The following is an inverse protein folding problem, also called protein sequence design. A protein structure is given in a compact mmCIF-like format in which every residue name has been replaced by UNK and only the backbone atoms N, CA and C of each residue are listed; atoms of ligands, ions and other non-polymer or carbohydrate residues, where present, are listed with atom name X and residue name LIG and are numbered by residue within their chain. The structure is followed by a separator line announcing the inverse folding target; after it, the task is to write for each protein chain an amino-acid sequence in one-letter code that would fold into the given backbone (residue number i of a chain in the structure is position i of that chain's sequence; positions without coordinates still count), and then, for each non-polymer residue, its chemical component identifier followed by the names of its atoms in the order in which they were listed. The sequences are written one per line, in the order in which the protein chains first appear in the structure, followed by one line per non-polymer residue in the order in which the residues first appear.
data_IF_916092832910
#
_entry.id   IF_916092832910
#
_cell.length_a   1.000
_cell.length_b   1.000
_cell.length_c   1.000
_cell.angle_alpha   90.00
_cell.angle_beta   90.00
_cell.angle_gamma   90.00
#
_symmetry.space_group_name_H-M   'P 1'
#
loop_
_entity.id
_entity.type
_entity.pdbx_description
1 polymer ?
#
# COMPACT_ATOMS: atom_id res chain seq x y z
N UNK A 1 -16.56 -61.86 7.71
CA UNK A 1 -17.20 -60.47 6.51
C UNK A 1 -18.27 -60.04 7.77
N UNK A 2 -17.78 -58.39 7.65
CA UNK A 2 -18.84 -57.67 8.93
C UNK A 2 -19.11 -56.45 7.48
N UNK A 3 -20.27 -56.21 7.35
CA UNK A 3 -21.17 -54.92 6.47
C UNK A 3 -21.08 -54.20 7.23
N UNK A 4 -20.20 -52.76 7.67
CA UNK A 4 -20.45 -51.91 8.02
C UNK A 4 -21.35 -51.08 7.29
N UNK A 5 -22.46 -50.82 8.68
CA UNK A 5 -23.84 -50.34 8.03
C UNK A 5 -23.32 -48.88 8.02
N UNK A 6 -23.38 -48.40 7.49
CA UNK A 6 -23.13 -46.43 7.15
C UNK A 6 -24.65 -46.53 6.84
N UNK A 7 -25.27 -46.17 8.41
CA UNK A 7 -26.33 -45.31 8.78
C UNK A 7 -26.64 -43.89 7.82
N UNK A 8 -27.42 -43.71 7.46
CA UNK A 8 -27.79 -41.89 6.71
C UNK A 8 -28.10 -41.46 7.83
N UNK A 9 -27.48 -40.54 8.58
CA UNK A 9 -27.56 -39.38 9.54
C UNK A 9 -28.36 -38.49 8.32
N UNK A 10 -29.73 -38.70 8.30
CA UNK A 10 -30.66 -37.84 8.11
C UNK A 10 -30.85 -36.73 8.84
N UNK A 11 -29.75 -35.40 8.59
CA UNK A 11 -29.93 -34.45 9.58
C UNK A 11 -31.52 -33.75 9.33
N UNK A 12 -32.06 -33.67 9.92
CA UNK A 12 -33.46 -32.88 9.85
C UNK A 12 -32.97 -31.45 9.46
N UNK A 13 -32.90 -31.35 8.17
CA UNK A 13 -32.84 -29.40 8.12
C UNK A 13 -34.07 -28.86 8.72
N UNK A 14 -33.40 -27.88 9.30
CA UNK A 14 -34.54 -26.93 9.51
C UNK A 14 -35.53 -26.44 8.11
N UNK A 15 -36.89 -26.59 8.05
CA UNK A 15 -37.44 -26.03 6.99
C UNK A 15 -38.37 -24.56 7.19
N UNK A 16 -38.49 -24.24 8.96
CA UNK A 16 -39.40 -23.11 8.89
C UNK A 16 -38.26 -22.31 9.16
N UNK A 17 -38.59 -20.64 8.45
CA UNK A 17 -37.81 -19.35 8.99
C UNK A 17 -36.92 -19.58 10.59
N UNK A 18 -38.21 -19.63 11.30
CA UNK A 18 -37.76 -20.02 13.28
C UNK A 18 -37.03 -20.96 13.26
N UNK A 19 -37.57 -22.13 12.48
CA UNK A 19 -36.29 -23.33 13.17
C UNK A 19 -35.25 -22.45 12.47
N UNK A 20 -34.85 -21.86 11.31
CA UNK A 20 -33.56 -21.93 10.70
C UNK A 20 -32.65 -20.43 11.82
N UNK A 21 -33.83 -19.71 12.08
CA UNK A 21 -32.90 -18.77 13.33
C UNK A 21 -32.34 -19.36 14.38
N UNK A 22 -33.54 -20.37 15.10
CA UNK A 22 -32.73 -21.14 16.03
C UNK A 22 -31.45 -21.99 16.12
N UNK A 23 -31.52 -22.57 14.61
CA UNK A 23 -30.68 -23.17 14.59
C UNK A 23 -29.33 -22.85 14.32
N UNK A 24 -29.11 -21.59 13.80
CA UNK A 24 -27.91 -20.32 13.61
C UNK A 24 -27.98 -19.83 14.86
N UNK A 25 -28.50 -19.49 15.95
CA UNK A 25 -28.46 -18.80 17.29
C UNK A 25 -27.87 -19.91 17.94
N UNK A 26 -28.20 -21.38 17.97
CA UNK A 26 -27.24 -22.33 18.99
C UNK A 26 -25.77 -22.22 17.78
N UNK A 27 -25.64 -22.68 16.79
CA UNK A 27 -24.39 -22.91 16.06
C UNK A 27 -23.54 -21.30 16.55
N UNK A 28 -23.97 -20.38 16.48
CA UNK A 28 -23.24 -18.98 16.92
C UNK A 28 -22.90 -19.00 18.34
N UNK A 29 -23.92 -19.57 19.26
CA UNK A 29 -23.36 -20.02 20.80
C UNK A 29 -22.62 -20.82 20.68
N UNK A 30 -22.47 -21.60 19.91
CA UNK A 30 -21.15 -23.15 19.87
C UNK A 30 -20.03 -22.61 19.34
N UNK A 31 -20.46 -21.91 18.38
CA UNK A 31 -19.40 -21.40 17.86
C UNK A 31 -17.88 -20.23 18.44
N UNK A 32 -18.72 -19.89 19.38
CA UNK A 32 -18.30 -18.73 20.26
C UNK A 32 -18.15 -19.27 21.62
N UNK A 33 -17.98 -20.55 21.78
CA UNK A 33 -18.25 -21.13 23.22
C UNK A 33 -16.69 -21.79 22.72
N UNK A 34 -16.64 -22.25 21.64
CA UNK A 34 -15.27 -23.00 21.28
C UNK A 34 -14.21 -22.47 20.66
N UNK A 35 -14.48 -21.30 20.17
CA UNK A 35 -13.26 -20.30 19.10
C UNK A 35 -12.84 -18.99 20.02
N UNK A 36 -13.93 -19.00 20.85
CA UNK A 36 -13.95 -17.21 21.77
C UNK A 36 -14.68 -16.28 21.25
N UNK A 37 -15.23 -15.48 21.98
CA UNK A 37 -15.75 -14.34 21.40
C UNK A 37 -15.31 -13.24 20.32
N UNK A 38 -16.25 -13.37 19.49
CA UNK A 38 -15.34 -12.68 17.91
C UNK A 38 -15.21 -13.29 17.19
N UNK A 39 -15.35 -15.42 17.22
CA UNK A 39 -14.80 -15.46 16.03
C UNK A 39 -15.89 -15.54 14.92
N UNK A 40 -17.12 -15.28 15.22
CA UNK A 40 -18.01 -15.04 14.27
C UNK A 40 -19.08 -13.51 14.48
N UNK A 41 -19.12 -13.07 13.39
CA UNK A 41 -20.19 -11.57 13.75
C UNK A 41 -20.74 -11.38 12.61
N UNK A 42 -21.93 -10.36 12.76
CA UNK A 42 -22.50 -9.91 11.64
C UNK A 42 -21.86 -8.66 10.85
N UNK A 43 -21.78 -8.68 9.71
CA UNK A 43 -21.21 -7.66 9.24
C UNK A 43 -21.69 -6.02 9.44
N UNK A 44 -22.67 -5.65 9.41
CA UNK A 44 -23.17 -4.51 9.79
C UNK A 44 -23.03 -4.34 11.11
N UNK A 45 -23.27 -5.39 12.09
CA UNK A 45 -22.52 -4.79 13.41
C UNK A 45 -21.10 -4.32 13.53
N UNK A 46 -20.47 -4.35 12.87
CA UNK A 46 -18.53 -4.05 12.65
C UNK A 46 -18.55 -2.76 11.26
N UNK A 47 -20.10 -2.59 10.58
CA UNK A 47 -19.69 -1.67 9.81
C UNK A 47 -19.29 -0.04 9.92
N UNK A 48 -18.35 -0.32 10.89
CA UNK A 48 -17.35 0.93 11.24
C UNK A 48 -15.98 0.65 11.24
N UNK A 49 -15.72 -0.66 10.61
CA UNK A 49 -14.22 -0.77 10.55
C UNK A 49 -13.67 0.42 9.83
N UNK A 50 -13.49 1.58 10.17
CA UNK A 50 -12.64 2.35 9.62
C UNK A 50 -11.09 1.94 9.47
N UNK A 51 -10.89 1.49 8.58
CA UNK A 51 -9.36 0.88 8.29
C UNK A 51 -8.60 2.30 8.47
N UNK A 52 -7.82 2.06 9.99
CA UNK A 52 -7.10 3.09 10.14
C UNK A 52 -5.58 2.78 9.36
N UNK A 53 -5.16 4.43 8.84
CA UNK A 53 -4.25 4.26 7.98
C UNK A 53 -3.20 5.22 8.38
N UNK A 54 -1.98 5.27 7.42
CA UNK A 54 -0.62 6.06 7.72
C UNK A 54 -0.31 6.93 6.67
N UNK A 55 -0.43 7.90 6.25
CA UNK A 55 -0.13 9.06 5.22
C UNK A 55 1.19 8.47 4.46
N UNK A 56 0.97 8.53 3.16
CA UNK A 56 2.35 8.32 2.38
C UNK A 56 3.07 9.80 2.77
N UNK A 57 2.82 10.76 2.91
CA UNK A 57 3.71 11.75 2.52
C UNK A 57 3.09 12.74 1.27
N UNK A 58 2.44 12.03 0.30
CA UNK A 58 2.20 12.54 -0.40
C UNK A 58 0.53 12.75 -0.55
N UNK A 59 -0.46 14.02 -0.02
CA UNK A 59 -1.43 14.44 -0.17
C UNK A 59 -2.59 13.84 -0.86
N UNK A 60 -1.93 13.95 -3.22
CA UNK A 60 -2.70 13.40 -4.06
C UNK A 60 -2.84 11.64 -3.71
N UNK A 61 -1.34 11.36 -3.11
CA UNK A 61 -1.82 9.70 -3.12
C UNK A 61 -2.32 9.34 -2.27
N UNK A 62 -2.48 9.89 -0.89
CA UNK A 62 -3.31 9.74 0.24
C UNK A 62 -4.97 9.68 -0.38
N UNK A 63 -5.40 11.12 -1.08
CA UNK A 63 -6.72 10.86 -1.61
C UNK A 63 -6.93 9.43 -2.82
N UNK A 64 -5.73 9.39 -3.19
CA UNK A 64 -5.71 8.34 -4.18
C UNK A 64 -6.22 6.82 -3.75
N UNK A 65 -5.99 6.86 -2.38
CA UNK A 65 -5.80 5.38 -1.99
C UNK A 65 -7.36 5.51 -0.96
N UNK A 66 -8.10 6.50 -1.32
CA UNK A 66 -9.53 6.25 -0.75
C UNK A 66 -9.81 6.76 0.91
N UNK A 67 -8.53 5.92 1.45
CA UNK A 67 -8.71 6.23 3.21
C UNK A 67 -7.47 7.16 3.79
N UNK A 68 -6.85 8.05 2.78
CA UNK A 68 -6.12 8.97 3.48
C UNK A 68 -4.65 8.21 3.85
N UNK A 69 -4.51 7.55 3.39
CA UNK A 69 -2.80 6.88 3.28
C UNK A 69 -3.22 5.52 3.07
N UNK A 70 -2.12 4.63 3.60
CA UNK A 70 -2.13 3.33 3.12
C UNK A 70 -2.31 2.51 4.68
N UNK A 71 -2.95 1.14 3.95
CA UNK A 71 -4.07 0.24 5.23
C UNK A 71 -3.08 -0.01 6.26
N UNK A 72 -3.31 0.03 7.67
CA UNK A 72 -2.53 -0.64 8.86
C UNK A 72 -2.97 -2.09 8.85
N UNK A 73 -2.09 -3.20 9.31
CA UNK A 73 -2.76 -4.55 9.36
C UNK A 73 -2.82 -5.39 7.75
N UNK A 74 -2.07 -4.75 6.76
CA UNK A 74 -2.37 -5.01 5.64
C UNK A 74 -0.67 -4.85 4.62
N UNK A 75 -0.66 -6.20 4.10
CA UNK A 75 0.29 -6.13 2.84
C UNK A 75 0.21 -5.49 2.01
N UNK A 76 1.55 -4.37 1.60
CA UNK A 76 1.15 -3.69 0.33
C UNK A 76 2.56 -3.52 0.21
N UNK A 77 2.09 -3.80 -1.48
CA UNK A 77 2.93 -3.44 -2.52
C UNK A 77 3.40 -2.48 -3.34
N UNK A 78 4.69 -2.04 -3.33
CA UNK A 78 5.35 -0.99 -4.03
C UNK A 78 6.27 -0.90 -5.04
N UNK A 79 6.13 -1.01 -6.67
CA UNK A 79 6.98 -1.61 -6.99
C UNK A 79 6.71 -0.54 -9.12
N UNK A 80 7.88 -1.08 -9.65
CA UNK A 80 8.57 0.36 -10.55
C UNK A 80 9.39 0.07 -10.88
N UNK A 81 10.05 0.56 -12.37
CA UNK A 81 11.56 0.46 -12.51
C UNK A 81 12.50 1.49 -11.58
N UNK A 82 13.69 0.94 -11.74
CA UNK A 82 15.00 1.60 -10.82
C UNK A 82 14.63 2.89 -11.37
N UNK A 83 15.00 3.47 -9.79
CA UNK A 83 15.50 5.33 -9.38
C UNK A 83 13.89 6.06 -10.12
N UNK A 84 12.47 5.57 -9.60
CA UNK A 84 11.44 5.70 -9.89
C UNK A 84 10.81 6.47 -8.35
N UNK A 85 11.64 6.18 -7.49
CA UNK A 85 11.29 6.71 -5.86
C UNK A 85 10.53 6.06 -5.10
N UNK A 86 10.64 4.78 -5.16
CA UNK A 86 9.87 3.29 -4.20
C UNK A 86 10.58 3.87 -2.68
N UNK A 87 11.78 3.58 -3.03
CA UNK A 87 12.29 3.64 -1.44
C UNK A 87 12.16 5.01 -0.78
N UNK A 88 11.73 6.10 -1.82
CA UNK A 88 12.08 7.55 -1.19
C UNK A 88 10.12 7.60 -0.62
N UNK A 89 9.50 7.03 -1.26
CA UNK A 89 7.99 6.86 -1.29
C UNK A 89 7.59 5.60 0.35
N UNK A 90 8.29 4.88 0.29
CA UNK A 90 8.60 3.52 1.70
C UNK A 90 8.93 4.99 2.68
N UNK A 91 10.15 5.34 2.32
CA UNK A 91 10.82 6.17 3.80
C UNK A 91 9.68 7.38 4.05
N UNK A 92 9.37 8.36 3.30
CA UNK A 92 8.34 9.45 3.32
C UNK A 92 6.89 8.46 4.69
N UNK A 93 6.38 7.46 4.22
CA UNK A 93 5.50 6.22 4.94
C UNK A 93 6.08 6.24 6.40
N UNK A 94 7.28 5.92 6.61
CA UNK A 94 8.23 5.49 7.80
C UNK A 94 8.19 6.92 8.33
N UNK A 95 8.50 8.15 8.04
CA UNK A 95 8.88 9.48 8.73
C UNK A 95 7.32 9.75 9.01
N UNK A 96 6.62 9.58 8.07
CA UNK A 96 4.71 9.87 8.90
C UNK A 96 4.30 8.99 10.02
N UNK A 97 4.70 7.68 9.62
CA UNK A 97 3.91 6.44 10.94
C UNK A 97 5.12 7.39 12.50
N UNK A 98 6.45 7.40 12.23
CA UNK A 98 6.98 8.28 13.56
C UNK A 98 6.40 9.01 14.31
N UNK A 99 6.19 10.37 13.01
CA UNK A 99 5.58 11.40 13.95
C UNK A 99 4.29 11.28 14.30
N UNK A 100 3.60 9.81 13.59
CA UNK A 100 2.23 9.93 14.81
C UNK A 100 2.53 8.71 15.79
N UNK A 101 4.08 8.79 16.55
CA UNK A 101 4.30 8.12 17.16
C UNK A 101 4.54 6.51 17.61
N UNK A 102 4.24 6.28 15.89
CA UNK A 102 4.69 4.66 15.40
C UNK A 102 5.80 4.33 15.52
N UNK A 103 6.49 2.83 15.53
CA UNK A 103 7.56 2.12 15.50
C UNK A 103 7.78 1.68 13.74
N UNK A 104 8.96 2.16 13.58
CA UNK A 104 8.91 1.50 12.46
C UNK A 104 10.47 0.58 12.28
N UNK A 105 10.26 -0.29 11.40
CA UNK A 105 11.30 -1.41 11.06
C UNK A 105 11.65 -1.14 9.86
N UNK A 106 13.06 -1.03 9.14
CA UNK A 106 13.56 -1.60 7.72
C UNK A 106 14.29 -2.74 8.07
N UNK A 107 14.32 -3.37 6.82
CA UNK A 107 15.00 -5.04 6.80
C UNK A 107 14.89 -4.10 5.01
N UNK A 108 16.93 -3.94 5.06
CA UNK A 108 17.35 -3.19 4.06
C UNK A 108 18.15 -4.58 3.35
N UNK A 109 17.90 -5.59 2.48
CA UNK A 109 18.33 -6.38 1.94
C UNK A 109 19.14 -6.01 0.37
N UNK A 110 18.96 -4.76 0.20
CA UNK A 110 20.00 -4.27 -0.82
C UNK A 110 21.29 -3.84 -0.18
N UNK A 111 21.16 -3.42 1.16
CA UNK A 111 22.48 -2.92 2.35
C UNK A 111 22.49 -1.59 1.17
N UNK A 112 21.54 -0.36 1.10
CA UNK A 112 21.63 0.60 0.20
C UNK A 112 20.97 1.84 1.20
N UNK A 113 20.48 1.46 2.19
CA UNK A 113 20.02 2.76 2.65
C UNK A 113 21.17 3.56 3.28
N UNK A 114 20.69 4.71 2.77
CA UNK A 114 21.17 6.00 2.82
C UNK A 114 21.03 6.68 4.21
N UNK A 115 21.29 6.51 5.91
CA UNK A 115 21.07 7.66 6.96
C UNK A 115 20.55 8.83 7.09
N UNK A 116 22.01 9.29 6.09
CA UNK A 116 21.77 10.90 5.45
C UNK A 116 20.77 11.59 4.85
N UNK A 117 20.41 10.39 3.69
CA UNK A 117 18.54 10.96 2.94
C UNK A 117 17.73 10.76 3.94
N UNK A 118 17.61 9.51 4.40
CA UNK A 118 16.32 9.04 5.70
C UNK A 118 16.53 10.58 6.41
N UNK A 119 17.14 10.56 6.94
CA UNK A 119 16.75 12.18 7.95
C UNK A 119 16.69 13.30 7.45
N UNK A 120 16.80 13.42 5.95
CA UNK A 120 16.37 14.59 5.15
C UNK A 120 14.48 14.53 4.49
N UNK A 121 14.55 13.29 4.08
CA UNK A 121 13.15 12.76 3.95
C UNK A 121 12.00 12.63 5.62
N UNK A 122 12.81 13.34 6.99
CA UNK A 122 12.25 13.12 8.06
C UNK A 122 11.80 12.40 9.20
N UNK A 123 12.71 11.13 8.65
CA UNK A 123 12.37 10.00 9.16
C UNK A 123 13.70 10.01 10.69
N UNK A 124 13.04 9.83 11.57
CA UNK A 124 13.83 9.64 12.94
C UNK A 124 14.69 8.45 12.55
N UNK A 125 15.98 9.10 12.42
CA UNK A 125 17.11 7.26 12.10
C UNK A 125 17.52 6.44 13.31
N UNK A 126 17.47 7.77 14.62
CA UNK A 126 17.58 7.19 15.90
C UNK A 126 16.87 5.96 16.65
N UNK A 127 15.76 6.31 16.37
CA UNK A 127 14.57 5.30 16.28
C UNK A 127 13.92 4.24 15.52
N UNK A 128 14.62 4.27 14.48
CA UNK A 128 14.56 3.25 13.32
C UNK A 128 15.28 2.23 13.77
N UNK A 129 14.49 1.29 13.56
CA UNK A 129 14.83 -0.28 13.66
C UNK A 129 15.16 -0.70 12.18
N UNK A 130 16.85 -0.65 12.29
CA UNK A 130 16.94 -1.58 10.69
C UNK A 130 18.12 -3.08 10.78
N UNK A 131 17.74 -3.80 9.56
CA UNK A 131 18.18 -4.82 9.77
C UNK A 131 18.79 -5.32 8.61
N UNK A 132 19.98 -5.47 8.16
CA UNK A 132 20.79 -6.46 7.14
C UNK A 132 20.47 -7.48 6.60
N UNK A 133 20.03 -8.49 6.55
CA UNK A 133 20.00 -10.00 6.35
C UNK A 133 21.02 -10.44 5.45
N UNK A 134 21.31 -11.45 5.79
CA UNK A 134 22.29 -12.50 4.48
C UNK A 134 21.64 -12.63 3.49
N UNK A 135 20.92 -13.60 3.94
CA UNK A 135 19.51 -14.03 2.56
C UNK A 135 18.20 -13.99 3.05
N UNK A 136 17.45 -14.26 2.04
CA UNK A 136 15.87 -13.70 2.38
C UNK A 136 14.90 -15.03 3.04
N UNK A 137 15.40 -16.44 3.71
CA UNK A 137 14.59 -16.76 4.74
C UNK A 137 14.68 -15.89 6.34
N UNK A 138 16.07 -15.40 6.00
CA UNK A 138 16.42 -14.96 7.37
C UNK A 138 15.75 -13.52 7.37
N UNK A 139 15.29 -12.68 6.78
CA UNK A 139 14.27 -11.27 6.17
C UNK A 139 13.53 -11.95 6.69
N UNK A 140 12.78 -13.00 6.22
CA UNK A 140 10.90 -12.93 6.02
C UNK A 140 11.43 -13.65 7.62
N UNK A 141 12.26 -14.22 8.25
CA UNK A 141 11.65 -14.84 9.81
C UNK A 141 11.88 -13.29 10.88
N UNK A 142 13.34 -12.16 10.54
CA UNK A 142 13.25 -11.36 11.38
C UNK A 142 11.70 -10.39 10.78
N UNK A 143 11.66 -10.23 9.67
CA UNK A 143 10.05 -9.67 9.57
C UNK A 143 9.20 -10.51 10.25
N UNK A 144 8.86 -11.47 10.69
CA UNK A 144 8.10 -12.41 11.45
C UNK A 144 7.80 -12.25 12.71
N UNK A 145 9.07 -12.15 13.25
CA UNK A 145 9.05 -12.01 14.75
C UNK A 145 8.83 -10.61 14.98
N UNK A 146 9.20 -9.58 14.12
CA UNK A 146 8.56 -8.01 14.56
C UNK A 146 6.69 -7.98 14.45
N UNK A 147 6.42 -8.39 13.58
CA UNK A 147 5.06 -8.35 13.05
C UNK A 147 4.34 -8.84 14.68
N UNK A 148 5.09 -10.38 14.73
CA UNK A 148 4.33 -11.54 15.83
C UNK A 148 4.30 -10.61 17.30
N UNK A 149 5.63 -9.62 17.71
CA UNK A 149 6.06 -8.83 19.10
C UNK A 149 4.70 -8.05 19.19
N UNK A 150 3.64 -7.55 17.75
CA UNK A 150 2.59 -6.06 18.23
C UNK A 150 2.76 -4.80 18.54
N UNK A 151 4.37 -4.28 18.56
CA UNK A 151 4.43 -3.59 19.17
C UNK A 151 5.06 -2.56 17.81
N UNK A 152 5.23 -2.89 16.25
CA UNK A 152 5.64 -2.18 14.96
C UNK A 152 4.33 -2.34 14.36
N UNK A 153 4.35 -1.00 13.90
CA UNK A 153 3.53 -0.17 13.19
C UNK A 153 3.49 -0.43 11.84
N UNK A 154 5.34 0.03 11.23
CA UNK A 154 4.94 -0.52 9.60
C UNK A 154 6.54 -0.98 9.66
N UNK A 155 6.87 -2.22 8.74
CA UNK A 155 7.84 -2.92 8.25
C UNK A 155 8.12 -2.82 6.63
N UNK A 156 9.47 -2.28 6.82
CA UNK A 156 9.85 -1.62 5.01
C UNK A 156 10.77 -3.21 4.68
N UNK A 157 10.39 -4.05 3.76
CA UNK A 157 11.33 -4.71 2.94
C UNK A 157 11.92 -4.19 1.65
N UNK A 158 13.36 -3.68 1.47
CA UNK A 158 13.95 -3.19 0.51
C UNK A 158 14.55 -4.33 -0.12
N UNK A 159 14.51 -4.92 -1.14
CA UNK A 159 13.73 -5.32 -1.83
C UNK A 159 13.48 -6.49 -2.15
N UNK A 160 12.16 -6.81 -2.54
CA UNK A 160 11.81 -8.77 -2.90
C UNK A 160 12.84 -9.42 -3.75
N UNK A 161 13.32 -8.72 -4.93
CA UNK A 161 14.53 -8.71 -5.61
C UNK A 161 15.85 -9.26 -5.40
N UNK A 162 15.99 -8.73 -4.32
CA UNK A 162 17.07 -9.04 -3.15
C UNK A 162 17.13 -10.39 -1.90
N UNK A 163 15.97 -10.60 -2.01
CA UNK A 163 15.56 -12.05 -1.36
C UNK A 163 16.09 -13.52 -1.52
N UNK A 164 16.67 -13.18 -1.72
CA UNK A 164 17.69 -13.82 -2.10
C UNK A 164 17.74 -15.63 -1.49
N UNK A 165 17.47 -16.87 -1.93
CA UNK A 165 17.29 -18.15 -0.67
C UNK A 165 18.89 -18.45 -0.54
N UNK A 166 18.58 -18.97 1.22
CA UNK A 166 19.82 -19.58 1.43
C UNK A 166 20.37 -20.58 0.20
N UNK A 167 19.54 -21.86 0.00
CA UNK A 167 19.96 -22.52 -0.90
C UNK A 167 20.63 -22.31 -2.39
N UNK A 168 20.30 -20.90 -2.89
CA UNK A 168 20.76 -20.58 -3.72
C UNK A 168 21.98 -20.11 -3.41
N UNK A 169 22.45 -18.78 -2.39
CA UNK A 169 23.68 -18.47 -1.88
C UNK A 169 24.36 -19.83 -1.52
N UNK A 170 24.68 -21.03 -1.02
CA UNK A 170 24.77 -22.16 -0.75
C UNK A 170 25.40 -23.16 -2.03
N UNK A 171 24.54 -22.95 -3.09
CA UNK A 171 24.84 -23.17 -4.43
C UNK A 171 25.81 -22.89 -5.56
N UNK A 172 26.03 -23.37 -6.63
CA UNK A 172 27.24 -23.41 -7.29
C UNK A 172 26.81 -21.98 -8.20
N UNK A 173 27.69 -21.42 -8.96
CA UNK A 173 27.09 -20.80 -9.68
C UNK A 173 26.86 -21.15 -11.55
N UNK A 174 25.65 -20.89 -11.73
CA UNK A 174 25.20 -21.92 -12.44
C UNK A 174 24.32 -23.16 -12.65
N UNK A 175 23.90 -23.17 -10.75
CA UNK A 175 22.61 -23.45 -10.75
C UNK A 175 21.27 -23.04 -11.53
N UNK A 176 20.74 -23.97 -11.67
CA UNK A 176 19.13 -23.56 -12.08
C UNK A 176 18.48 -23.23 -10.86
N UNK A 177 18.47 -22.16 -10.29
CA UNK A 177 17.72 -22.47 -8.98
C UNK A 177 16.25 -21.54 -9.25
N UNK A 178 15.46 -22.15 -10.34
CA UNK A 178 14.29 -21.56 -11.02
C UNK A 178 13.16 -21.76 -9.69
N UNK A 179 12.30 -20.97 -8.99
CA UNK A 179 10.94 -20.56 -8.79
C UNK A 179 11.52 -20.77 -6.77
N UNK A 180 12.83 -20.92 -6.45
CA UNK A 180 12.79 -20.92 -5.10
C UNK A 180 12.54 -19.53 -4.60
N UNK A 181 12.86 -18.52 -4.96
CA UNK A 181 12.43 -17.07 -4.84
C UNK A 181 10.89 -17.53 -4.66
N UNK A 182 10.34 -17.50 -5.35
CA UNK A 182 8.86 -17.87 -5.58
C UNK A 182 7.87 -18.76 -4.28
N UNK A 183 9.12 -19.81 -4.12
CA UNK A 183 8.23 -20.83 -3.33
C UNK A 183 8.50 -20.17 -1.67
N UNK A 184 9.84 -19.11 -1.50
CA UNK A 184 9.81 -18.82 -0.41
C UNK A 184 9.13 -17.71 0.09
N UNK A 185 8.91 -16.56 -0.89
CA UNK A 185 7.30 -15.81 -0.65
C UNK A 185 6.15 -16.25 -0.99
N UNK A 186 6.31 -17.32 -1.63
CA UNK A 186 4.83 -18.13 -1.20
C UNK A 186 4.23 -18.54 0.51
N UNK A 187 5.61 -19.05 1.04
CA UNK A 187 5.54 -19.82 2.26
C UNK A 187 5.42 -18.61 3.31
N UNK A 188 6.37 -17.45 3.15
CA UNK A 188 6.29 -16.21 4.36
C UNK A 188 5.06 -15.81 4.28
N UNK A 189 4.58 -15.40 3.11
CA UNK A 189 3.06 -14.33 2.78
C UNK A 189 2.00 -15.47 3.47
N UNK A 190 1.69 -16.98 3.26
CA UNK A 190 0.71 -17.46 4.27
C UNK A 190 1.39 -17.55 5.49
N UNK A 191 2.23 -17.42 6.04
CA UNK A 191 2.47 -17.60 7.31
C UNK A 191 1.93 -15.77 8.08
N UNK A 192 2.69 -14.67 7.48
CA UNK A 192 2.34 -13.74 7.71
C UNK A 192 1.11 -12.69 7.47
N UNK A 193 0.42 -13.46 6.52
CA UNK A 193 -0.97 -12.49 6.17
C UNK A 193 -1.71 -12.27 7.29
N UNK A 194 -1.76 -13.89 8.29
CA UNK A 194 -2.88 -13.68 9.75
C UNK A 194 -2.14 -12.80 10.75
N UNK A 195 -0.95 -12.96 10.63
CA UNK A 195 -0.50 -12.01 11.82
C UNK A 195 -0.68 -10.56 11.70
N UNK A 196 -0.19 -10.20 10.78
CA UNK A 196 -0.01 -8.78 9.92
C UNK A 196 -1.61 -7.97 10.57
N UNK A 197 -2.70 -8.96 9.58
CA UNK A 197 -3.83 -8.57 10.10
C UNK A 197 -4.12 -8.65 11.75
N UNK A 198 -3.85 -9.02 12.63
CA UNK A 198 -4.32 -9.10 14.04
C UNK A 198 -3.35 -8.12 14.58
N UNK A 199 -2.07 -7.80 14.34
CA UNK A 199 -0.82 -6.73 14.95
C UNK A 199 -1.54 -5.68 14.28
N UNK A 200 -1.88 -5.15 13.54
CA UNK A 200 -2.37 -4.02 12.47
C UNK A 200 -0.78 -3.20 12.07
N UNK A 201 0.33 -4.84 11.98
CA UNK A 201 1.45 -3.56 11.69
C UNK A 201 1.04 -3.70 9.69
N UNK A 202 1.61 -3.10 9.41
CA UNK A 202 1.76 -2.82 7.76
C UNK A 202 3.02 -3.39 7.39
N UNK A 203 3.39 -4.12 6.29
CA UNK A 203 4.38 -4.34 5.40
C UNK A 203 4.59 -3.81 4.50
N UNK A 204 5.06 -3.29 3.56
CA UNK A 204 5.55 -3.07 2.65
C UNK A 204 6.81 -3.60 1.95
N UNK A 205 6.24 -4.13 0.92
CA UNK A 205 7.40 -4.84 -0.18
C UNK A 205 7.67 -4.01 -1.45
N UNK A 206 8.80 -3.57 -1.16
CA UNK A 206 9.35 -2.94 -2.18
C UNK A 206 9.97 -3.95 -3.46
N UNK A 207 9.24 -3.18 -5.16
CA UNK A 207 9.45 -4.61 -5.60
C UNK A 207 10.55 -4.00 -6.87
N UNK A 208 10.84 -4.81 -7.95
CA UNK A 208 11.13 -4.05 -9.29
C UNK A 208 10.26 -4.92 -10.15
N UNK A 209 10.50 -4.08 -11.01
CA UNK A 209 10.06 -5.01 -12.49
C UNK A 209 11.30 -5.79 -13.47
N UNK A 210 10.81 -6.13 -14.19
CA UNK A 210 11.57 -7.18 -15.12
C UNK A 210 11.14 -7.63 -15.94
N UNK A 211 11.67 -7.06 -17.79
CA UNK A 211 11.49 -7.42 -18.73
C UNK A 211 10.75 -9.20 -18.92
N UNK A 212 9.45 -9.29 -19.02
CA UNK A 212 9.01 -10.40 -19.97
C UNK A 212 9.55 -10.67 -21.15
N UNK A 213 10.35 -12.25 -21.40
CA UNK A 213 10.84 -12.44 -22.64
C UNK A 213 8.96 -13.03 -23.58
N UNK A 214 8.20 -12.74 -22.85
CA UNK A 214 7.01 -13.68 -23.47
C UNK A 214 6.56 -12.86 -24.62
N UNK A 215 5.75 -13.55 -25.33
CA UNK A 215 5.80 -13.13 -26.94
C UNK A 215 3.95 -12.66 -26.96
N UNK A 216 3.60 -13.44 -25.98
CA UNK A 216 2.03 -12.89 -25.71
C UNK A 216 1.82 -12.42 -24.11
N UNK A 217 1.53 -11.71 -24.14
CA UNK A 217 1.21 -11.17 -22.23
C UNK A 217 2.33 -9.52 -21.63
N UNK A 218 1.94 -9.61 -20.43
CA UNK A 218 2.22 -8.29 -19.89
C UNK A 218 4.06 -7.98 -20.59
N UNK A 219 4.42 -7.11 -21.04
CA UNK A 219 5.89 -6.65 -21.29
C UNK A 219 6.92 -6.85 -19.91
N UNK A 220 5.99 -6.37 -18.77
CA UNK A 220 7.04 -6.35 -17.56
C UNK A 220 6.34 -6.81 -16.23
N UNK A 221 7.05 -7.39 -15.72
CA UNK A 221 6.93 -8.51 -14.33
C UNK A 221 7.28 -8.43 -12.94
N UNK A 222 6.76 -8.46 -11.99
CA UNK A 222 7.78 -8.28 -10.80
C UNK A 222 8.15 -9.48 -10.18
N UNK A 223 9.58 -9.32 -9.29
CA UNK A 223 10.34 -10.27 -9.06
C UNK A 223 9.48 -11.11 -7.92
N UNK A 224 9.99 -12.66 -7.39
CA UNK A 224 9.40 -13.21 -6.18
C UNK A 224 7.65 -13.97 -6.78
N UNK A 225 7.61 -13.77 -7.93
CA UNK A 225 6.47 -15.01 -8.57
C UNK A 225 4.76 -14.43 -8.03
N UNK A 226 4.21 -15.23 -8.35
CA UNK A 226 2.79 -14.50 -7.97
C UNK A 226 2.14 -14.16 -6.81
N UNK A 227 2.73 -14.52 -6.15
CA UNK A 227 2.40 -14.98 -4.52
C UNK A 227 1.96 -13.52 -3.82
N UNK A 228 3.23 -12.46 -3.94
CA UNK A 228 2.77 -11.17 -3.40
C UNK A 228 1.66 -10.62 -4.13
N UNK A 229 1.03 -10.49 -5.51
CA UNK A 229 0.01 -9.88 -6.37
C UNK A 229 -1.31 -10.68 -5.57
N UNK A 230 -1.57 -11.56 -5.05
CA UNK A 230 -2.41 -11.81 -4.33
C UNK A 230 -2.60 -12.10 -3.15
N UNK A 231 -1.37 -11.95 -2.24
CA UNK A 231 -1.07 -11.22 -0.61
C UNK A 231 -1.46 -9.75 -0.38
N UNK A 232 -1.57 -8.79 -1.71
CA UNK A 232 -1.24 -7.70 -1.00
C UNK A 232 -2.74 -7.39 -1.52
N UNK A 233 -2.89 -6.26 -0.40
CA UNK A 233 -4.48 -5.45 0.06
C UNK A 233 -4.19 -4.13 -1.08
N UNK A 234 -2.88 -3.56 -1.32
CA UNK A 234 -3.04 -2.31 -2.24
C UNK A 234 -1.99 -2.96 -2.85
N UNK A 235 -1.47 -2.92 -4.22
CA UNK A 235 -0.61 -2.36 -4.99
C UNK A 235 -0.60 -0.93 -6.13
N UNK A 236 0.80 -0.49 -5.58
CA UNK A 236 0.65 0.62 -6.31
C UNK A 236 1.74 0.53 -7.31
N UNK A 237 1.72 0.92 -8.96
CA UNK A 237 2.25 1.45 -9.96
C UNK A 237 3.42 2.53 -9.77
N UNK A 238 4.80 2.67 -9.05
CA UNK A 238 5.44 3.96 -9.09
C UNK A 238 6.47 4.32 -11.01
N UNK A 239 5.93 5.44 -11.52
CA UNK A 239 6.87 5.75 -12.45
C UNK A 239 7.15 7.41 -13.01
N UNK A 240 8.45 7.40 -12.63
CA UNK A 240 9.15 8.54 -13.06
C UNK A 240 8.15 9.01 -14.80
N UNK A 241 7.75 10.43 -14.54
CA UNK A 241 7.30 10.80 -15.96
C UNK A 241 7.81 11.91 -16.30
N UNK A 242 8.80 13.06 -15.83
CA UNK A 242 9.20 13.91 -16.40
C UNK A 242 10.41 14.54 -15.04
N UNK A 243 11.76 14.41 -15.73
CA UNK A 243 12.78 15.10 -14.88
C UNK A 243 12.60 16.76 -15.00
N UNK A 244 12.39 17.82 -13.92
CA UNK A 244 12.18 18.53 -13.71
C UNK A 244 13.74 19.03 -13.52
N UNK A 245 14.23 20.42 -14.75
CA UNK A 245 15.41 20.79 -14.34
C UNK A 245 15.23 22.76 -14.70
N UNK A 246 16.08 22.74 -13.89
CA UNK A 246 16.67 24.39 -12.97
C UNK A 246 17.78 24.72 -13.73
N UNK A 247 17.99 25.88 -14.63
CA UNK A 247 19.67 26.19 -14.83
C UNK A 247 20.51 25.31 -15.64
N UNK A 248 19.62 24.25 -16.20
CA UNK A 248 20.65 22.71 -16.57
C UNK A 248 21.32 21.53 -16.02
N UNK A 249 20.31 21.85 -14.49
CA UNK A 249 20.49 20.90 -13.89
C UNK A 249 19.28 20.52 -13.41
N UNK A 250 19.27 18.82 -12.93
CA UNK A 250 18.03 18.13 -12.76
C UNK A 250 17.96 18.41 -11.39
N UNK A 251 17.03 18.87 -11.10
CA UNK A 251 16.55 19.31 -9.45
C UNK A 251 15.22 18.39 -8.83
N UNK A 252 14.32 17.83 -9.59
CA UNK A 252 13.05 16.71 -9.09
C UNK A 252 12.71 15.86 -10.56
N UNK A 253 12.09 15.33 -10.17
CA UNK A 253 11.34 14.49 -10.97
C UNK A 253 9.51 14.93 -10.73
N UNK A 254 9.05 14.30 -11.78
CA UNK A 254 7.70 14.57 -11.53
C UNK A 254 7.35 12.71 -11.46
N UNK A 255 6.59 11.91 -10.63
CA UNK A 255 6.33 10.89 -10.06
C UNK A 255 4.72 10.48 -10.56
N UNK A 256 4.47 9.26 -11.47
CA UNK A 256 3.06 9.34 -11.17
C UNK A 256 2.66 7.49 -10.38
N UNK A 257 1.91 7.93 -9.35
CA UNK A 257 1.25 6.20 -8.71
C UNK A 257 0.35 5.83 -9.16
N UNK A 258 0.34 5.08 -9.82
CA UNK A 258 -0.97 4.53 -10.44
C UNK A 258 -1.16 3.59 -9.56
N UNK A 259 -3.10 3.12 -8.65
CA UNK A 259 -3.11 2.23 -7.70
C UNK A 259 -3.85 1.27 -8.27
N UNK A 260 -2.77 -0.03 -8.58
CA UNK A 260 -3.49 -0.86 -9.53
C UNK A 260 -4.02 -2.24 -8.86
N UNK A 261 -3.92 -1.70 -7.77
CA UNK A 261 -5.10 -2.96 -6.85
C UNK A 261 -5.54 -2.27 -5.19
N UNK A 262 -6.56 -2.28 -5.14
CA UNK A 262 -6.90 -1.63 -3.60
C UNK A 262 -8.41 -2.38 -3.32
N UNK A 263 -8.03 -2.87 -2.09
CA UNK A 263 -9.14 -3.98 -1.15
C UNK A 263 -9.60 -2.92 -0.53
N UNK A 264 -9.74 -1.79 -0.30
CA UNK A 264 -10.18 -0.77 1.00
C UNK A 264 -10.90 0.18 0.79
N UNK A 265 -10.57 0.14 -0.38
CA UNK A 265 -11.24 1.45 -1.51
C UNK A 265 -11.22 1.32 -3.12
N UNK A 266 -12.13 2.30 -4.28
CA UNK A 266 -11.95 1.43 -5.64
C UNK A 266 -10.40 2.01 -5.82
N UNK A 267 -9.50 1.13 -6.90
CA UNK A 267 -8.91 0.44 -7.58
C UNK A 267 -8.74 1.57 -8.34
N UNK A 268 -7.35 1.72 -9.15
CA UNK A 268 -7.31 2.22 -10.85
C UNK A 268 -7.19 3.76 -10.75
N UNK A 269 -7.15 4.47 -9.65
CA UNK A 269 -6.90 5.70 -9.24
C UNK A 269 -5.56 5.92 -9.49
N UNK A 270 -4.53 7.19 -10.01
CA UNK A 270 -3.70 8.12 -9.91
C UNK A 270 -3.27 8.80 -9.23
N UNK A 271 -1.82 9.28 -8.63
CA UNK A 271 -1.38 10.21 -8.11
C UNK A 271 -0.22 10.79 -8.62
N UNK A 272 -0.20 11.68 -8.85
CA UNK A 272 1.00 12.96 -9.73
C UNK A 272 1.26 14.04 -8.71
N UNK A 273 2.38 13.81 -8.65
CA UNK A 273 3.89 14.52 -7.67
C UNK A 273 4.79 14.54 -7.96
N UNK A 274 5.79 15.70 -6.85
CA UNK A 274 6.95 16.21 -7.75
C UNK A 274 7.83 15.65 -6.45
N UNK A 275 8.81 14.86 -6.80
CA UNK A 275 10.17 14.22 -6.12
C UNK A 275 10.77 15.51 -6.17
N UNK A 276 11.42 16.20 -5.14
CA UNK A 276 12.73 17.14 -4.98
C UNK A 276 13.74 16.14 -4.54
N UNK A 277 15.02 16.39 -5.34
CA UNK A 277 16.44 14.90 -5.25
C UNK A 277 16.53 16.09 -3.95
N UNK A 278 16.94 14.88 -3.27
CA UNK A 278 17.65 15.47 -1.37
C UNK A 278 16.37 15.96 -0.20
N UNK A 279 15.30 16.27 -1.18
CA UNK A 279 14.33 16.60 0.32
C UNK A 279 12.76 15.71 0.07
N UNK A 280 12.78 15.23 -1.13
CA UNK A 280 11.59 13.79 -1.05
C UNK A 280 10.46 14.70 -1.91
N UNK A 281 9.16 14.00 -0.93
CA UNK A 281 8.17 14.57 -2.31
C UNK A 281 8.11 16.00 -1.46
N UNK A 282 7.28 16.94 -2.61
CA UNK A 282 7.10 18.41 -2.60
C UNK A 282 6.19 18.25 -1.94
N UNK A 283 5.27 18.15 -0.86
CA UNK A 283 3.92 18.15 0.39
C UNK A 283 3.49 19.50 0.10
N UNK A 284 4.01 20.45 -0.11
CA UNK A 284 3.81 22.04 -0.15
C UNK A 284 2.98 22.48 -1.45
N UNK A 285 3.88 21.85 -2.39
CA UNK A 285 3.56 21.97 -3.90
C UNK A 285 2.57 21.45 -3.82
N UNK A 286 2.04 20.16 -3.23
CA UNK A 286 0.96 19.82 -3.83
C UNK A 286 -0.66 20.05 -2.99
N UNK A 287 -0.30 20.76 -1.72
CA UNK A 287 -1.38 21.15 -1.19
C UNK A 287 -1.53 22.78 -2.28
N UNK A 288 -0.69 23.29 -2.02
CA UNK A 288 -0.88 24.52 -3.20
C UNK A 288 -1.56 24.31 -4.78
N UNK A 289 -1.58 23.02 -5.30
CA UNK A 289 -2.10 23.15 -6.58
C UNK A 289 -3.51 22.22 -6.08
N UNK A 290 -3.70 21.08 -5.50
CA UNK A 290 -4.88 21.26 -5.25
C UNK A 290 -5.82 22.08 -4.03
N UNK A 291 -5.52 22.51 -3.44
CA UNK A 291 -5.99 23.71 -2.99
C UNK A 291 -6.52 25.04 -3.94
N UNK A 292 -5.87 24.81 -4.65
CA UNK A 292 -5.78 25.98 -6.30
C UNK A 292 -6.93 25.10 -7.31
N UNK A 293 -6.71 23.95 -7.17
CA UNK A 293 -7.61 23.26 -8.16
C UNK A 293 -9.57 23.30 -7.43
N UNK A 294 -9.53 23.13 -5.83
CA UNK A 294 -10.28 23.61 -5.28
C UNK A 294 -11.24 24.74 -4.96
N UNK A 295 -10.16 25.86 -5.77
CA UNK A 295 -10.63 27.36 -5.39
C UNK A 295 -10.47 27.91 -3.59
N UNK A 296 -9.67 27.42 -3.15
CA UNK A 296 -9.91 27.63 -1.63
C UNK A 296 -8.37 28.44 -1.49
N UNK A 297 -7.42 28.16 -2.49
CA UNK A 297 -6.63 29.67 -3.09
C UNK A 297 -6.41 30.05 -4.09
N UNK A 298 -6.77 31.16 -4.19
CA UNK A 298 -7.22 31.92 -5.43
C UNK A 298 -6.41 32.13 -6.31
N UNK A 299 -5.81 31.91 -7.45
CA UNK A 299 -4.67 32.23 -8.05
C UNK A 299 -5.15 33.57 -9.62
N UNK A 300 -4.35 34.40 -9.56
CA UNK A 300 -4.62 35.76 -10.80
C UNK A 300 -3.11 35.67 -10.94
N UNK A 301 -3.13 35.74 -12.44
CA UNK A 301 -2.01 35.60 -13.07
C UNK A 301 -0.65 34.86 -12.24
N UNK A 302 0.01 35.49 -11.65
CA UNK A 302 1.72 34.75 -10.90
C UNK A 302 1.10 34.69 -9.10
N UNK A 303 0.07 35.58 -9.02
CA UNK A 303 -0.34 35.96 -7.45
C UNK A 303 -1.66 35.02 -6.62
N UNK A 304 -1.13 34.26 -5.62
CA UNK A 304 -1.62 33.32 -4.63
C UNK A 304 -2.23 34.38 -3.82
N UNK A 305 -3.39 34.17 -3.48
CA UNK A 305 -4.53 34.68 -2.04
C UNK A 305 -5.24 33.81 -1.63
N UNK A 306 -5.33 33.66 -0.35
CA UNK A 306 -6.29 32.86 0.63
C UNK A 306 -7.29 33.78 1.44
N UNK A 307 -8.49 34.16 1.98
CA UNK A 307 -9.39 34.61 2.72
C UNK A 307 -8.97 36.39 1.70
N UNK A 308 -8.69 36.60 0.42
CA UNK A 308 -8.38 38.05 0.09
C UNK A 308 -7.02 38.41 0.44
N UNK A 309 -6.20 38.17 0.94
CA UNK A 309 -4.75 37.94 1.25
C UNK A 309 -3.99 37.85 0.41
N UNK A 310 -2.66 38.28 -0.20
CA UNK A 310 -2.01 37.63 -0.81
C UNK A 310 -0.70 36.87 -0.42
N UNK A 311 -0.75 35.94 -0.39
CA UNK A 311 0.12 34.94 0.20
C UNK A 311 1.54 34.67 -0.38
N UNK A 312 1.88 35.21 -2.24
CA UNK A 312 2.92 34.68 -2.33
C UNK A 312 2.83 35.17 -4.46
N UNK A 313 3.90 35.23 -4.46
CA UNK A 313 3.93 35.61 -6.42
C UNK A 313 4.44 34.23 -6.71
N UNK A 314 4.24 33.85 -7.35
CA UNK A 314 4.65 32.58 -7.78
C UNK A 314 4.33 31.39 -6.91
N UNK A 315 4.71 29.70 -7.23
CA UNK A 315 5.29 28.96 -6.08
C UNK A 315 5.76 28.94 -5.43
N UNK A 316 7.30 29.18 -5.60
CA UNK A 316 8.39 28.83 -4.45
C UNK A 316 8.26 30.07 -3.25
N UNK A 317 7.46 31.54 -4.08
CA UNK A 317 7.04 31.87 -2.69
C UNK A 317 5.86 32.22 -1.93
N UNK A 318 4.96 31.07 -2.66
CA UNK A 318 3.81 30.21 -1.64
C UNK A 318 4.75 29.22 -0.89
N UNK A 319 5.14 28.63 -1.28
CA UNK A 319 6.16 27.14 -0.55
C UNK A 319 7.13 27.74 1.05
N UNK A 320 7.46 28.84 0.80
CA UNK A 320 8.37 29.46 1.88
C UNK A 320 7.31 29.96 2.47
N UNK A 321 6.14 30.70 1.99
CA UNK A 321 5.41 31.08 3.35
C UNK A 321 4.29 30.25 4.03
N UNK A 322 4.14 29.03 3.32
CA UNK A 322 3.84 27.90 4.39
C UNK A 322 4.55 27.17 5.40
N UNK A 323 6.39 27.39 4.90
CA UNK A 323 7.16 26.85 5.78
C UNK A 323 7.34 28.03 7.26
N UNK A 324 6.77 29.50 6.88
CA UNK A 324 7.32 30.57 7.80
C UNK A 324 5.51 30.36 8.48
N UNK A 325 4.50 30.07 7.99
CA UNK A 325 3.21 29.60 8.35
C UNK A 325 2.34 28.63 8.74
N UNK A 326 3.10 27.58 9.35
CA UNK A 326 3.07 26.33 9.69
C UNK A 326 1.69 25.91 9.78
N UNK A 327 0.96 26.97 10.73
CA UNK A 327 -0.53 26.99 11.34
C UNK A 327 -1.85 27.21 10.07
N UNK A 328 -1.18 28.23 9.35
CA UNK A 328 -1.98 28.23 7.95
C UNK A 328 -1.96 27.37 7.09
N UNK A 329 -0.68 26.73 7.03
CA UNK A 329 -0.46 25.11 5.71
C UNK A 329 -1.35 23.95 6.53
N UNK A 330 -1.20 23.91 7.57
CA UNK A 330 -2.02 22.89 8.55
C UNK A 330 -3.37 23.12 8.07
N UNK A 331 -3.79 24.61 8.26
CA UNK A 331 -5.58 24.76 7.98
C UNK A 331 -6.26 24.54 6.68
N UNK A 332 -5.42 24.72 5.41
CA UNK A 332 -5.41 24.31 4.29
C UNK A 332 -5.12 22.94 4.06
N UNK A 333 -4.67 22.32 4.42
CA UNK A 333 -4.37 21.02 3.99
C UNK A 333 -5.62 19.94 4.88
N UNK A 334 -5.96 20.74 5.77
CA UNK A 334 -7.25 20.31 6.70
C UNK A 334 -8.30 20.62 5.60
N UNK A 335 -8.55 21.84 4.67
CA UNK A 335 -9.92 22.30 3.73
C UNK A 335 -9.78 21.41 2.72
N UNK A 336 -8.87 21.16 2.24
CA UNK A 336 -8.08 20.32 0.84
C UNK A 336 -8.95 18.69 1.62
N UNK A 337 -8.41 18.04 2.74
CA UNK A 337 -8.86 16.84 2.71
C UNK A 337 -10.48 16.64 2.85
N UNK A 338 -11.03 17.81 3.42
CA UNK A 338 -12.47 17.76 3.93
C UNK A 338 -13.47 17.77 2.57
N UNK A 339 -12.79 18.60 1.63
CA UNK A 339 -13.50 18.80 0.29
C UNK A 339 -13.42 18.16 -0.38
N UNK A 340 -12.14 17.17 -0.68
CA UNK A 340 -11.89 16.66 -1.43
C UNK A 340 -12.46 14.66 -0.87
N UNK A 341 -12.70 14.91 0.29
CA UNK A 341 -13.94 13.84 0.58
C UNK A 341 -15.27 14.09 0.53
N UNK A 342 -15.88 15.36 0.70
CA UNK A 342 -17.36 15.31 0.50
C UNK A 342 -17.32 15.47 -1.36
N UNK A 343 -16.27 15.62 -2.33
CA UNK A 343 -16.22 15.21 -3.75
C UNK A 343 -16.63 13.73 -4.03
N UNK A 344 -15.39 13.14 -3.04
CA UNK A 344 -15.57 11.50 -3.47
C UNK A 344 -16.49 10.90 -3.29
N UNK A 345 -17.63 11.39 -1.49
CA UNK A 345 -19.09 11.11 -1.54
C UNK A 345 -20.11 11.52 -2.73
N UNK A 346 -20.47 12.76 -2.74
CA UNK A 346 -21.13 13.10 -3.83
C UNK A 346 -21.29 12.82 -5.29
N UNK A 347 -19.92 11.71 -5.53
CA UNK A 347 -19.76 10.76 -6.59
C UNK A 347 -19.79 11.34 -8.26
N UNK A 348 -19.18 12.82 -7.90
CA UNK A 348 -18.94 13.28 -9.07
C UNK A 348 -17.45 12.47 -9.72
N UNK A 349 -17.68 11.68 -10.27
CA UNK A 349 -16.85 11.29 -10.98
C UNK A 349 -16.40 12.23 -12.32
N UNK A 350 -15.00 12.80 -12.39
CA UNK A 350 -14.47 12.75 -13.62
C UNK A 350 -13.75 11.78 -14.17
N UNK A 351 -14.59 11.82 -15.39
CA UNK A 351 -14.30 10.37 -16.09
C UNK A 351 -13.06 11.12 -16.71
N UNK A 352 -11.46 10.90 -15.89
CA UNK A 352 -9.96 11.04 -17.19
C UNK A 352 -10.29 10.29 -18.32
N UNK A 353 -10.31 10.93 -19.18
CA UNK A 353 -10.11 10.32 -20.61
C UNK A 353 -8.95 9.42 -20.88
N UNK A 354 -9.50 8.22 -21.40
CA UNK A 354 -9.25 6.59 -21.78
C UNK A 354 -7.66 7.03 -22.45
N UNK A 355 -6.08 7.24 -21.47
CA UNK A 355 -5.37 6.80 -21.86
C UNK A 355 -5.00 5.22 -21.92
N UNK A 356 -5.15 4.45 -23.27
CA UNK A 356 -4.83 2.79 -22.93
C UNK A 356 -3.71 2.11 -23.15
N UNK A 357 -3.86 2.59 -21.74
CA UNK A 357 -2.78 1.73 -20.76
C UNK A 357 -3.31 0.10 -20.79
N UNK A 358 -2.13 -0.94 -21.48
CA UNK A 358 -2.48 -2.09 -21.08
C UNK A 358 -2.48 -2.66 -19.68
N UNK A 359 -3.93 -3.33 -19.85
CA UNK A 359 -4.04 -3.79 -18.04
C UNK A 359 -3.27 -5.15 -17.97
N UNK A 360 -2.55 -5.20 -16.88
CA UNK A 360 -2.13 -6.62 -17.29
C UNK A 360 -3.17 -7.74 -16.91
N UNK A 361 -3.21 -8.51 -17.59
CA UNK A 361 -4.01 -9.60 -17.92
C UNK A 361 -4.75 -10.57 -16.56
N UNK A 362 -3.15 -10.52 -15.74
CA UNK A 362 -3.45 -11.28 -14.40
C UNK A 362 -3.97 -9.77 -13.06
N UNK A 363 -4.21 -9.50 -13.55
CA UNK A 363 -4.42 -8.17 -12.72
C UNK A 363 -6.21 -7.95 -12.71
N UNK A 364 -6.87 -8.62 -13.86
CA UNK A 364 -8.64 -9.02 -14.16
C UNK A 364 -8.98 -9.73 -13.06
N UNK A 365 -9.88 -9.26 -12.07
CA UNK A 365 -10.95 -10.04 -11.17
C UNK A 365 -11.04 -11.19 -12.01
N UNK A 366 -10.92 -12.51 -11.92
CA UNK A 366 -11.68 -13.65 -12.23
C UNK A 366 -12.97 -13.43 -11.64
N UNK A 367 -13.57 -13.20 -12.69
CA UNK A 367 -15.36 -13.55 -12.56
C UNK A 367 -15.07 -15.19 -13.04
N UNK A 368 -15.82 -15.20 -11.68
CA UNK A 368 -15.85 -16.91 -11.54
C UNK A 368 -16.88 -17.59 -12.62
N UNK A 369 -15.86 -17.96 -13.41
CA UNK A 369 -17.26 -18.66 -14.94
C UNK A 369 -17.88 -19.81 -14.19
N UNK A 370 -18.93 -19.95 -14.15
CA UNK A 370 -20.06 -21.34 -13.48
C UNK A 370 -19.67 -21.80 -15.22
N UNK A 371 -19.04 -22.65 -14.96
CA UNK A 371 -19.24 -24.03 -16.20
C UNK A 371 -20.49 -24.33 -15.85
N UNK A 372 -21.56 -24.16 -16.34
CA UNK A 372 -23.04 -25.42 -15.92
C UNK A 372 -22.13 -26.20 -16.44
N UNK A 373 -22.27 -27.27 -15.78
CA UNK A 373 -22.18 -28.96 -15.58
C UNK A 373 -23.65 -29.53 -16.22
N UNK A 374 -24.16 -29.33 -17.58
CA UNK A 374 -25.43 -29.92 -17.70
C UNK A 374 -24.44 -31.49 -18.35
N UNK A 375 -24.70 -33.16 -18.26
CA UNK A 375 -25.01 -34.07 -18.31
C UNK A 375 -23.88 -34.69 -17.65
#
# INVERSE_FOLDING_TARGET
MAKANLGQIKRDLPETAEQKRTALKSALDDIQKNFGAGSIMKLGEHAKMNVSAIPTGSLTLDLALGIGGLPRGRIIEIYGPEASGKTTLALSTVAQCQKAGGIAAFIDAEHALDPVYAKKLGVDTENLLISQPDYGEQALEITDKLVHSGAVDIIIIDSVAALIPKEELDGNMGDKNMALQARLMSQALRKLAGSIAKTACMVIFINQLRSSMAMYGAPETTTGGKALKFYASVRIDIRKTETITEAKEAVANKIRCKVVKNKVAPPFKSAEFTMVFGEGIDHSGEILDIATNLDIIKKSGSWFSYNGERIGQGKEAVKKYFADNKDLAEEIERLVRENSEKAMLSGEEETDADDGDDIDPDDVPLDIVVEDFDE
#
